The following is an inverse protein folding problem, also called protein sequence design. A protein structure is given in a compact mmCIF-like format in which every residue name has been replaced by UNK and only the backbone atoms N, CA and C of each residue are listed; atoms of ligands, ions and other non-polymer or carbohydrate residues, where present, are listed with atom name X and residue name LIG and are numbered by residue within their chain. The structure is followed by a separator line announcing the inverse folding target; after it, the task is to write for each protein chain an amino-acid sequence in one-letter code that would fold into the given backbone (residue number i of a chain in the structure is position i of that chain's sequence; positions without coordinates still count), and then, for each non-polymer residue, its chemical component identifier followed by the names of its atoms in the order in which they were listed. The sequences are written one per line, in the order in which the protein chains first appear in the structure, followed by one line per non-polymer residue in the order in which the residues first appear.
data_IF_909483267150
#
_entry.id   IF_909483267150
#
_cell.length_a   1.000
_cell.length_b   1.000
_cell.length_c   1.000
_cell.angle_alpha   90.00
_cell.angle_beta   90.00
_cell.angle_gamma   90.00
#
_symmetry.space_group_name_H-M   'P 1'
#
loop_
_entity.id
_entity.type
_entity.pdbx_description
1 polymer ?
#
# COMPACT_ATOMS: atom_id res chain seq x y z
N UNK A 1 -1.98 1.02 30.01
CA UNK A 1 -3.05 2.27 29.42
C UNK A 1 -2.73 2.09 28.15
N UNK A 2 -3.22 1.68 27.16
CA UNK A 2 -2.53 0.88 26.11
C UNK A 2 -3.63 1.75 24.61
N UNK A 3 -2.70 2.47 24.59
CA UNK A 3 -2.89 3.18 22.80
C UNK A 3 -1.81 3.08 21.91
N UNK A 4 -1.02 1.94 21.91
CA UNK A 4 0.14 2.31 20.97
C UNK A 4 0.63 0.79 20.48
N UNK A 5 -0.55 0.48 19.45
CA UNK A 5 -0.38 -0.82 18.27
C UNK A 5 -1.47 -1.01 17.36
N UNK A 6 -2.24 -0.05 17.13
CA UNK A 6 -3.14 0.24 15.99
C UNK A 6 -2.68 0.52 14.56
N UNK A 7 -1.77 0.72 13.91
CA UNK A 7 -1.14 1.39 12.65
C UNK A 7 -1.28 -0.06 11.60
N UNK A 8 -0.62 -0.98 13.05
CA UNK A 8 0.59 -2.59 12.18
C UNK A 8 -0.69 -3.16 11.53
N UNK A 9 -1.98 -3.30 11.97
CA UNK A 9 -2.81 -4.24 11.43
C UNK A 9 -3.09 -3.49 10.54
N UNK A 10 -3.70 -2.50 9.96
CA UNK A 10 -3.81 -1.76 8.81
C UNK A 10 -2.94 -1.70 7.75
N UNK A 11 -1.75 -1.37 8.22
CA UNK A 11 -0.35 -0.71 7.77
C UNK A 11 -0.10 -2.29 6.68
N UNK A 12 -0.23 -3.59 7.76
CA UNK A 12 -0.04 -4.77 7.56
C UNK A 12 -0.68 -5.81 6.39
N UNK A 13 -1.88 -5.52 6.67
CA UNK A 13 -3.07 -5.71 5.54
C UNK A 13 -3.22 -4.66 3.93
N UNK A 14 -2.53 -4.01 4.15
CA UNK A 14 -1.93 -3.32 3.38
C UNK A 14 -1.23 -3.83 2.32
N UNK A 15 -0.09 -3.86 2.65
CA UNK A 15 1.10 -4.73 2.68
C UNK A 15 1.00 -5.83 2.01
N UNK A 16 -0.10 -6.78 2.66
CA UNK A 16 -0.12 -8.06 1.84
C UNK A 16 -1.22 -8.25 0.85
N UNK A 17 -2.02 -6.70 0.36
CA UNK A 17 -2.59 -6.90 -0.46
C UNK A 17 -1.97 -6.01 -1.65
N UNK A 18 -0.87 -5.14 -1.28
CA UNK A 18 0.11 -4.52 -2.83
C UNK A 18 0.54 -6.34 -3.15
N UNK A 19 1.47 -6.91 -1.65
CA UNK A 19 2.33 -8.09 -2.45
C UNK A 19 1.18 -9.51 -3.07
N UNK A 20 0.14 -9.50 -2.91
CA UNK A 20 -1.20 -10.52 -3.88
C UNK A 20 -1.00 -9.31 -5.00
N UNK A 21 -1.24 -8.30 -5.33
CA UNK A 21 -1.59 -7.59 -6.50
C UNK A 21 0.07 -7.86 -7.58
N UNK A 22 1.19 -7.73 -6.47
CA UNK A 22 2.39 -7.79 -7.73
C UNK A 22 2.57 -9.67 -8.03
N UNK A 23 2.29 -10.08 -7.18
CA UNK A 23 2.07 -11.80 -6.94
C UNK A 23 1.43 -11.88 -8.82
N UNK A 24 0.27 -11.28 -8.32
CA UNK A 24 -0.88 -11.47 -9.65
C UNK A 24 -0.18 -10.77 -10.85
N UNK A 25 0.22 -9.71 -10.72
CA UNK A 25 0.95 -8.90 -11.85
C UNK A 25 2.32 -9.83 -12.44
N UNK A 26 2.94 -10.75 -11.50
CA UNK A 26 4.20 -11.44 -12.30
C UNK A 26 3.33 -12.94 -12.67
N UNK A 27 2.34 -13.41 -12.67
CA UNK A 27 1.68 -14.14 -13.02
C UNK A 27 0.90 -13.78 -14.50
N UNK A 28 0.66 -12.59 -14.07
CA UNK A 28 0.02 -11.76 -15.65
C UNK A 28 0.41 -12.10 -16.69
N UNK A 29 0.19 -12.50 -17.50
CA UNK A 29 0.95 -12.71 -19.04
C UNK A 29 0.69 -11.75 -19.92
N UNK A 30 -0.11 -10.97 -19.31
CA UNK A 30 -0.39 -9.77 -20.23
C UNK A 30 0.29 -8.34 -19.44
N UNK A 31 0.64 -7.76 -20.61
CA UNK A 31 1.86 -6.52 -20.32
C UNK A 31 0.72 -5.21 -19.92
N UNK A 32 -0.63 -5.13 -20.22
CA UNK A 32 -1.22 -3.82 -19.35
C UNK A 32 -1.85 -4.27 -18.58
N UNK A 33 -2.17 -5.81 -18.01
CA UNK A 33 -2.45 -6.34 -16.78
C UNK A 33 -1.50 -6.19 -15.85
N UNK A 34 -0.53 -6.77 -16.46
CA UNK A 34 0.37 -6.54 -15.32
C UNK A 34 0.69 -5.09 -14.99
N UNK A 35 0.61 -4.22 -16.08
CA UNK A 35 0.72 -2.53 -15.48
C UNK A 35 -0.33 -2.13 -14.73
N UNK A 36 -1.55 -2.42 -14.98
CA UNK A 36 -2.54 -2.32 -14.29
C UNK A 36 -2.73 -2.90 -12.23
N UNK A 37 -2.16 -4.12 -12.15
CA UNK A 37 -2.13 -4.70 -10.96
C UNK A 37 -0.79 -3.88 -9.92
N UNK A 38 0.30 -3.74 -10.96
CA UNK A 38 1.53 -3.12 -10.26
C UNK A 38 0.75 -1.19 -9.83
N UNK A 39 0.60 -0.85 -10.74
CA UNK A 39 -0.26 0.85 -9.93
C UNK A 39 -1.07 0.22 -9.16
N UNK A 40 -2.11 -0.62 -9.08
CA UNK A 40 -2.64 -0.99 -8.22
C UNK A 40 -2.08 -0.98 -6.62
N UNK A 41 -1.16 -1.88 -6.66
CA UNK A 41 -0.57 -2.40 -5.69
C UNK A 41 0.45 -1.08 -4.86
N UNK A 42 0.86 -0.24 -5.92
CA UNK A 42 1.81 0.85 -5.32
C UNK A 42 0.46 1.84 -4.81
N UNK A 43 -0.37 1.91 -5.24
CA UNK A 43 -1.53 2.71 -5.10
C UNK A 43 -1.97 2.21 -3.33
N UNK A 44 -2.17 1.35 -3.06
CA UNK A 44 -2.36 0.87 -2.16
C UNK A 44 -1.21 1.16 -0.72
N UNK A 45 -0.10 0.81 -1.28
CA UNK A 45 0.83 1.38 -0.35
C UNK A 45 1.18 2.55 -0.21
N UNK A 46 1.01 3.48 -1.24
CA UNK A 46 0.93 4.76 -0.48
C UNK A 46 -0.31 5.41 0.29
N UNK A 47 -1.34 5.08 0.00
CA UNK A 47 -2.38 5.08 0.68
C UNK A 47 -2.89 4.82 1.90
N UNK A 48 -1.63 3.18 2.44
CA UNK A 48 -0.97 2.98 3.56
C UNK A 48 -0.52 3.81 4.38
N UNK A 49 0.88 4.61 3.41
CA UNK A 49 1.86 5.19 3.88
C UNK A 49 0.59 6.92 4.41
N UNK A 50 -0.02 6.90 3.33
CA UNK A 50 -1.06 8.25 3.70
C UNK A 50 -1.97 8.18 5.18
N UNK A 51 -2.87 6.76 5.10
CA UNK A 51 -3.53 6.41 6.47
C UNK A 51 -2.37 6.38 7.92
N UNK A 52 -1.25 5.47 7.77
CA UNK A 52 -0.18 6.06 8.74
C UNK A 52 0.43 6.99 9.64
N UNK A 53 0.42 7.72 8.12
CA UNK A 53 0.68 9.54 8.18
C UNK A 53 0.43 10.49 8.75
N UNK A 54 -1.38 10.22 8.41
CA UNK A 54 -2.12 11.41 9.01
C UNK A 54 -2.28 11.57 10.50
N UNK A 55 -1.55 10.79 11.41
CA UNK A 55 -0.86 11.51 12.22
C UNK A 55 0.62 12.52 12.80
N UNK A 56 1.18 12.74 12.06
CA UNK A 56 2.19 13.49 11.69
C UNK A 56 2.52 13.76 10.37
N UNK A 57 2.15 15.07 10.26
CA UNK A 57 3.17 16.31 9.44
C UNK A 57 2.71 16.33 7.80
N UNK A 58 2.28 17.66 7.43
CA UNK A 58 2.36 17.94 6.12
C UNK A 58 4.38 18.26 6.12
N UNK A 59 4.91 17.85 4.77
CA UNK A 59 5.80 18.33 4.03
C UNK A 59 5.55 17.99 2.68
N UNK A 60 4.90 18.34 2.01
CA UNK A 60 5.37 18.68 0.28
C UNK A 60 5.51 19.39 0.13
N UNK A 61 6.97 20.33 0.23
CA UNK A 61 7.12 21.85 -0.20
C UNK A 61 7.26 20.84 -1.56
N UNK A 62 6.95 21.63 -2.59
CA UNK A 62 7.37 21.68 -4.27
C UNK A 62 8.65 21.83 -4.32
#
# INVERSE_FOLDING_TARGET
MSIENQPSKRARQMRDKAEELEQAAQHATDPAERRRLTDKAMHIREKSEQENGRGSGTMDPM
#
